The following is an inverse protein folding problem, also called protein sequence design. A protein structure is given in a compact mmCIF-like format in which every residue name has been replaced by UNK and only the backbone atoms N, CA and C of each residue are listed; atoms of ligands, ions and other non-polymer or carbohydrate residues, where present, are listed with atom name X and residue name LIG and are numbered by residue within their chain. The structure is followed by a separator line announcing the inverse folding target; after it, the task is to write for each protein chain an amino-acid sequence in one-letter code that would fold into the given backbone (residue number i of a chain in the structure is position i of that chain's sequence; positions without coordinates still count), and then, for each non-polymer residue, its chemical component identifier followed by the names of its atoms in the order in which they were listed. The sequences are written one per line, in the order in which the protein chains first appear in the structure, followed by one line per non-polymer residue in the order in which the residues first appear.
data_IF_252366814724
#
_entry.id   IF_252366814724
#
_cell.length_a   1.000
_cell.length_b   1.000
_cell.length_c   1.000
_cell.angle_alpha   90.00
_cell.angle_beta   90.00
_cell.angle_gamma   90.00
#
_symmetry.space_group_name_H-M   'P 1'
#
loop_
_entity.id
_entity.type
_entity.pdbx_description
1 polymer ?
#
# COMPACT_ATOMS: atom_id res chain seq x y z
N UNK A 1 32.16 -3.96 21.96
CA UNK A 1 33.45 -4.27 21.64
C UNK A 1 33.72 -4.83 19.60
N UNK A 2 35.62 -4.70 19.82
CA UNK A 2 35.80 -4.91 18.49
C UNK A 2 35.56 -6.09 18.65
N UNK A 3 35.08 -6.67 17.31
CA UNK A 3 35.10 -8.02 17.02
C UNK A 3 36.41 -8.27 16.29
N UNK A 4 36.94 -9.63 16.26
CA UNK A 4 37.81 -10.17 16.28
C UNK A 4 38.37 -10.45 15.00
N UNK A 5 39.63 -9.86 13.94
CA UNK A 5 39.36 -10.34 12.83
C UNK A 5 41.18 -11.22 12.28
N UNK A 6 41.23 -12.76 12.43
CA UNK A 6 42.06 -13.45 12.34
C UNK A 6 43.04 -13.07 10.85
N UNK A 7 42.24 -12.60 10.10
CA UNK A 7 42.77 -12.51 8.94
C UNK A 7 43.94 -10.82 8.76
N UNK A 8 45.03 -11.09 8.59
CA UNK A 8 46.23 -10.30 9.11
C UNK A 8 46.67 -9.66 7.88
N UNK A 9 46.62 -8.32 7.22
CA UNK A 9 47.78 -7.75 5.94
C UNK A 9 48.98 -7.84 6.34
N UNK A 10 49.67 -8.71 5.26
CA UNK A 10 51.37 -9.00 5.58
C UNK A 10 52.09 -7.37 4.89
N UNK A 11 52.97 -7.54 5.44
CA UNK A 11 54.15 -6.43 5.43
C UNK A 11 53.53 -5.27 5.57
N UNK A 12 52.42 -4.58 6.08
CA UNK A 12 52.53 -3.21 6.09
C UNK A 12 52.66 -2.39 6.64
N UNK A 13 54.04 -2.27 6.94
CA UNK A 13 54.73 -0.88 8.03
C UNK A 13 55.76 -0.09 7.14
N UNK A 14 56.05 0.47 7.33
CA UNK A 14 56.37 2.21 6.18
C UNK A 14 57.83 1.49 5.99
N UNK A 15 58.73 0.45 6.31
CA UNK A 15 59.89 -0.15 6.01
C UNK A 15 60.08 -1.24 5.54
N UNK A 16 58.66 -2.10 5.50
CA UNK A 16 58.39 -3.14 5.01
C UNK A 16 59.36 -3.69 3.72
N UNK A 17 59.69 -5.03 3.72
CA UNK A 17 60.68 -5.28 2.48
C UNK A 17 59.78 -6.08 1.54
N UNK A 18 59.25 -4.92 0.59
CA UNK A 18 58.62 -5.14 -0.50
C UNK A 18 58.95 -3.66 -1.36
N UNK A 19 59.14 -4.20 -3.01
CA UNK A 19 59.20 -3.13 -4.33
C UNK A 19 58.59 -1.88 -3.96
N UNK A 20 58.49 -0.87 -4.54
CA UNK A 20 57.38 0.29 -4.74
C UNK A 20 56.56 -0.37 -5.53
N UNK A 21 55.26 0.75 -5.49
CA UNK A 21 54.41 0.44 -6.52
C UNK A 21 54.86 0.20 -7.75
N UNK A 22 55.76 1.74 -8.45
CA UNK A 22 55.92 1.54 -9.56
C UNK A 22 56.78 0.57 -10.07
N UNK A 23 57.71 -0.07 -9.64
CA UNK A 23 58.76 -1.15 -9.84
C UNK A 23 58.11 -2.38 -10.17
N UNK A 24 57.11 -2.41 -9.49
CA UNK A 24 56.14 -3.87 -9.35
C UNK A 24 55.26 -3.82 -10.30
N UNK A 25 54.11 -2.58 -10.96
CA UNK A 25 53.60 -2.34 -12.09
C UNK A 25 54.78 -2.63 -13.50
N UNK A 26 55.64 -2.31 -13.52
CA UNK A 26 56.26 -2.53 -14.07
C UNK A 26 56.96 -3.93 -14.38
N UNK A 27 56.80 -4.83 -13.29
CA UNK A 27 57.60 -6.57 -12.93
C UNK A 27 56.44 -7.30 -14.31
N UNK A 28 57.38 -7.92 -15.09
CA UNK A 28 57.03 -9.09 -15.80
C UNK A 28 55.97 -9.98 -15.07
N UNK A 29 56.53 -10.45 -14.03
CA UNK A 29 55.70 -11.64 -12.81
C UNK A 29 54.19 -11.04 -13.36
N UNK A 30 54.17 -10.16 -13.51
CA UNK A 30 52.46 -9.62 -13.38
C UNK A 30 51.66 -10.50 -14.14
N UNK A 31 52.29 -10.63 -15.24
CA UNK A 31 51.62 -10.93 -16.77
C UNK A 31 51.73 -12.76 -16.72
N UNK A 32 53.29 -13.39 -16.30
CA UNK A 32 53.54 -14.48 -16.64
C UNK A 32 53.88 -15.27 -15.74
N UNK A 33 53.37 -14.72 -14.28
CA UNK A 33 53.90 -14.98 -12.84
C UNK A 33 55.20 -15.13 -12.82
N UNK A 34 55.59 -16.12 -11.41
CA UNK A 34 57.02 -15.74 -11.33
C UNK A 34 57.62 -16.97 -11.70
N UNK A 35 59.20 -16.43 -12.27
CA UNK A 35 59.85 -17.95 -12.40
C UNK A 35 59.99 -18.64 -11.65
N UNK A 36 60.30 -19.81 -12.18
CA UNK A 36 60.57 -20.88 -11.12
C UNK A 36 61.85 -21.12 -10.74
N UNK A 37 62.39 -20.27 -10.83
CA UNK A 37 63.82 -20.13 -10.38
C UNK A 37 63.92 -18.75 -10.38
N UNK A 38 64.79 -18.16 -8.68
CA UNK A 38 65.21 -16.61 -8.65
C UNK A 38 64.44 -15.81 -8.64
N UNK A 39 63.41 -15.92 -7.95
CA UNK A 39 62.32 -14.74 -7.13
C UNK A 39 63.01 -13.74 -6.34
N UNK A 40 62.80 -12.50 -6.42
CA UNK A 40 63.22 -11.83 -5.20
C UNK A 40 62.64 -11.71 -4.17
N UNK A 41 62.70 -11.54 -3.01
CA UNK A 41 61.60 -11.68 -1.42
C UNK A 41 60.91 -9.88 -1.77
N UNK A 42 61.71 -9.63 -2.00
CA UNK A 42 60.64 -7.84 -2.28
C UNK A 42 59.73 -8.10 -3.20
N UNK A 43 59.71 -8.55 -4.10
CA UNK A 43 58.52 -8.76 -5.01
C UNK A 43 57.50 -10.06 -4.68
N UNK A 44 58.22 -11.08 -3.98
CA UNK A 44 57.09 -12.07 -3.84
C UNK A 44 56.36 -11.32 -2.35
N UNK A 45 56.64 -10.38 -1.63
CA UNK A 45 56.18 -10.07 -0.50
C UNK A 45 55.16 -8.96 -1.17
N UNK A 46 55.54 -7.77 -1.91
CA UNK A 46 54.97 -7.19 -2.78
C UNK A 46 53.48 -8.25 -2.98
N UNK A 47 53.48 -9.28 -3.61
CA UNK A 47 52.11 -9.99 -4.14
C UNK A 47 51.11 -10.52 -2.70
N UNK A 48 52.31 -10.83 -1.93
CA UNK A 48 51.39 -11.72 -0.62
C UNK A 48 51.01 -10.55 0.46
N UNK A 49 51.62 -8.95 0.24
CA UNK A 49 50.52 -8.03 0.86
C UNK A 49 49.91 -7.24 0.13
N UNK A 50 49.70 -6.98 -1.35
CA UNK A 50 48.66 -7.21 -1.53
C UNK A 50 47.14 -7.69 -1.34
N UNK A 51 47.56 -8.70 -1.52
CA UNK A 51 46.69 -10.42 -1.20
C UNK A 51 46.10 -10.16 -0.26
N UNK A 52 47.19 -10.57 1.06
CA UNK A 52 46.39 -10.26 2.29
C UNK A 52 45.84 -9.05 2.67
N UNK A 53 46.46 -8.35 2.11
CA UNK A 53 45.38 -6.31 2.74
C UNK A 53 44.43 -6.52 2.05
N UNK A 54 44.02 -6.96 0.86
CA UNK A 54 42.42 -7.62 0.42
C UNK A 54 41.35 -8.51 1.43
N UNK A 55 42.29 -9.45 1.79
CA UNK A 55 42.00 -10.63 2.70
C UNK A 55 41.61 -9.82 4.12
N UNK A 56 42.26 -9.13 4.55
CA UNK A 56 42.14 -8.44 5.79
C UNK A 56 40.80 -7.62 5.86
N UNK A 57 40.71 -6.63 4.75
CA UNK A 57 39.74 -5.84 4.60
C UNK A 57 38.58 -6.22 4.84
N UNK A 58 38.43 -7.21 3.32
CA UNK A 58 37.55 -8.43 3.47
C UNK A 58 36.73 -8.65 4.60
N UNK A 59 37.31 -9.30 5.45
CA UNK A 59 37.52 -10.18 6.57
C UNK A 59 37.08 -9.17 7.84
N UNK A 60 37.67 -7.68 7.87
CA UNK A 60 37.38 -6.38 8.70
C UNK A 60 35.53 -6.01 8.29
N UNK A 61 35.49 -6.35 7.46
CA UNK A 61 34.21 -6.16 6.59
C UNK A 61 33.31 -6.79 7.31
N UNK A 62 33.13 -8.28 6.74
CA UNK A 62 32.44 -9.08 7.80
C UNK A 62 32.37 -9.10 9.15
N UNK A 63 33.12 -8.99 9.95
CA UNK A 63 33.56 -9.01 11.51
C UNK A 63 32.72 -7.59 11.85
N UNK A 64 33.00 -7.04 11.04
CA UNK A 64 32.06 -5.41 11.37
C UNK A 64 30.69 -5.71 10.99
N UNK A 65 30.22 -6.26 10.07
CA UNK A 65 29.06 -6.37 9.64
C UNK A 65 28.14 -7.33 10.29
N UNK A 66 29.04 -8.36 10.75
CA UNK A 66 27.81 -9.41 10.90
C UNK A 66 27.78 -9.13 11.98
N UNK A 67 28.48 -8.76 13.20
CA UNK A 67 28.29 -8.61 14.58
C UNK A 67 29.04 -9.83 15.40
N UNK A 68 30.71 -10.71 14.63
CA UNK A 68 30.78 -11.54 14.63
C UNK A 68 32.09 -11.81 14.39
N UNK A 69 32.88 -12.82 15.67
CA UNK A 69 34.43 -12.80 15.26
C UNK A 69 34.56 -13.54 13.84
N UNK A 70 36.05 -13.15 12.92
CA UNK A 70 36.18 -13.94 11.97
C UNK A 70 37.82 -14.71 12.14
N UNK A 71 37.53 -15.88 12.07
CA UNK A 71 38.63 -17.21 12.57
C UNK A 71 39.40 -17.69 11.51
N UNK A 72 40.46 -17.50 11.44
CA UNK A 72 41.76 -18.48 10.18
C UNK A 72 41.58 -19.77 10.54
N UNK A 73 40.32 -20.30 11.42
CA UNK A 73 40.56 -21.58 11.00
C UNK A 73 39.67 -23.06 9.82
N UNK A 74 39.90 -22.57 9.25
CA UNK A 74 39.54 -23.25 7.60
C UNK A 74 38.22 -23.63 7.34
N UNK A 75 37.42 -22.93 8.03
CA UNK A 75 35.64 -23.03 7.97
C UNK A 75 35.57 -22.38 7.13
N UNK A 76 35.41 -22.57 5.82
CA UNK A 76 34.79 -21.71 4.48
C UNK A 76 33.41 -21.86 4.77
N UNK A 77 32.54 -22.40 5.32
CA UNK A 77 30.84 -22.92 5.25
C UNK A 77 30.71 -21.55 6.46
N UNK A 78 31.45 -21.75 7.57
CA UNK A 78 31.39 -20.48 8.88
C UNK A 78 31.64 -19.09 7.97
N UNK A 79 32.88 -18.76 7.43
CA UNK A 79 33.23 -17.55 6.79
C UNK A 79 32.11 -17.64 5.68
N UNK A 80 31.89 -18.13 4.48
CA UNK A 80 30.52 -18.14 3.93
C UNK A 80 29.18 -17.27 4.15
N UNK A 81 28.95 -18.49 5.37
CA UNK A 81 27.61 -17.98 6.29
C UNK A 81 28.01 -16.40 6.73
N UNK A 82 29.38 -15.95 7.08
CA UNK A 82 29.14 -14.28 8.15
C UNK A 82 29.26 -13.42 7.00
N UNK A 83 30.27 -14.07 5.64
CA UNK A 83 30.00 -13.01 4.60
C UNK A 83 28.55 -12.76 3.86
N UNK A 84 27.62 -13.50 3.75
CA UNK A 84 26.14 -13.51 3.20
C UNK A 84 25.23 -12.68 4.62
N UNK A 85 25.84 -12.84 5.64
CA UNK A 85 25.19 -11.63 6.92
C UNK A 85 25.91 -10.54 6.81
N UNK A 86 26.69 -10.52 6.94
CA UNK A 86 27.00 -9.01 6.51
C UNK A 86 26.86 -8.37 5.68
N UNK A 87 26.68 -8.65 4.32
CA UNK A 87 26.38 -8.24 3.08
C UNK A 87 24.96 -8.01 3.31
N UNK A 88 24.06 -9.13 3.91
CA UNK A 88 22.57 -8.55 4.80
C UNK A 88 22.55 -7.33 5.39
N UNK A 89 23.17 -7.63 6.50
CA UNK A 89 22.95 -6.34 7.20
C UNK A 89 23.37 -4.97 6.91
N UNK A 90 24.52 -4.74 6.13
CA UNK A 90 25.02 -3.50 5.49
C UNK A 90 23.40 -2.87 4.79
N UNK A 91 23.47 -4.40 3.89
CA UNK A 91 22.07 -3.83 2.84
C UNK A 91 20.56 -3.43 3.58
N UNK A 92 20.42 -4.03 4.71
CA UNK A 92 19.09 -3.49 5.06
C UNK A 92 19.52 -2.29 6.25
N UNK A 93 20.64 -1.71 6.38
CA UNK A 93 20.97 -0.93 7.43
C UNK A 93 20.96 0.29 6.31
N UNK A 94 21.34 0.51 5.15
CA UNK A 94 21.29 1.48 4.28
C UNK A 94 20.15 1.85 3.19
N UNK A 95 19.37 0.64 2.82
CA UNK A 95 18.54 0.71 2.52
C UNK A 95 17.26 -0.36 3.34
N UNK A 96 16.76 1.17 4.21
CA UNK A 96 15.92 0.36 5.18
C UNK A 96 14.57 -0.41 4.32
N UNK A 97 13.37 -0.30 4.90
CA UNK A 97 11.78 -0.32 4.62
C UNK A 97 11.10 0.38 4.61
N UNK A 98 10.47 1.08 4.28
CA UNK A 98 9.80 2.38 3.72
C UNK A 98 8.97 2.41 4.98
N UNK A 99 8.88 3.97 5.68
CA UNK A 99 7.82 4.32 6.18
C UNK A 99 7.30 5.43 5.92
N UNK A 100 6.35 6.40 6.91
CA UNK A 100 5.71 7.85 6.77
C UNK A 100 6.83 8.78 6.66
N UNK A 101 8.08 8.32 7.48
CA UNK A 101 9.23 9.01 8.16
C UNK A 101 10.03 9.12 7.11
N UNK A 102 10.34 7.81 6.73
CA UNK A 102 11.86 6.92 6.39
C UNK A 102 11.67 6.53 4.92
N UNK A 103 12.34 6.71 3.89
CA UNK A 103 12.75 6.53 2.55
C UNK A 103 13.35 5.11 2.79
N UNK A 104 12.68 3.93 1.87
CA UNK A 104 13.01 2.62 2.06
C UNK A 104 12.43 1.86 0.87
N UNK A 105 12.42 0.34 0.71
CA UNK A 105 12.02 -0.33 -0.25
C UNK A 105 10.54 -1.06 0.61
N UNK A 106 9.59 -1.26 -0.44
CA UNK A 106 8.01 -1.26 -0.11
C UNK A 106 7.60 -2.84 -0.80
N UNK A 107 6.90 -3.41 -0.44
CA UNK A 107 6.46 -5.05 -0.61
C UNK A 107 5.02 -4.21 -1.18
N UNK A 108 4.65 -5.09 -2.62
CA UNK A 108 3.78 -5.13 -3.46
C UNK A 108 2.73 -6.00 -2.82
N UNK A 109 1.41 -5.65 -2.84
CA UNK A 109 0.48 -6.39 -2.57
C UNK A 109 -0.98 -6.52 -3.14
N UNK A 110 -1.46 -7.97 -3.43
CA UNK A 110 -2.89 -7.67 -4.01
C UNK A 110 -3.82 -8.60 -2.77
N UNK A 111 -4.04 -8.14 -1.84
CA UNK A 111 -5.08 -8.84 -1.28
C UNK A 111 -5.55 -7.48 -0.54
N UNK A 112 -7.04 -6.98 -0.35
CA UNK A 112 -7.53 -6.57 0.26
C UNK A 112 -7.42 -6.48 1.96
N UNK A 113 -7.02 -5.11 3.07
CA UNK A 113 -7.07 -5.49 4.24
C UNK A 113 -6.42 -3.80 5.05
N UNK A 114 -6.22 -3.70 6.05
CA UNK A 114 -5.86 -2.77 6.38
C UNK A 114 -4.05 -2.47 6.59
N UNK A 115 -3.09 -3.09 6.13
CA UNK A 115 -1.88 -2.92 6.11
C UNK A 115 -1.87 -1.45 5.81
N UNK A 116 -0.57 -1.09 6.13
CA UNK A 116 0.31 0.11 5.81
C UNK A 116 1.57 0.43 5.83
N UNK A 117 2.25 -1.15 5.69
CA UNK A 117 3.64 -0.91 5.15
C UNK A 117 3.60 -1.97 3.81
N UNK A 118 2.28 -2.40 3.64
CA UNK A 118 2.26 -2.28 1.53
C UNK A 118 2.36 -1.92 0.55
N UNK A 119 2.37 -1.37 -0.36
CA UNK A 119 2.10 -0.77 -1.38
C UNK A 119 1.00 -1.52 -2.68
N UNK A 120 0.29 -0.78 -2.54
CA UNK A 120 -1.75 -1.39 -3.11
C UNK A 120 -0.90 -1.66 -5.43
N UNK A 121 -1.23 -2.48 -5.62
CA UNK A 121 -1.06 -2.83 -6.83
C UNK A 121 -1.98 -2.30 -7.58
N UNK A 122 -1.95 -2.22 -9.26
CA UNK A 122 -3.31 -1.38 -10.35
C UNK A 122 -4.23 -2.17 -10.46
N UNK A 123 -3.72 -4.05 -10.15
CA UNK A 123 -4.65 -5.17 -9.85
C UNK A 123 -5.77 -5.04 -8.98
N UNK A 124 -5.27 -5.10 -7.96
CA UNK A 124 -6.02 -4.52 -6.40
C UNK A 124 -6.83 -3.29 -6.59
N UNK A 125 -6.38 -2.43 -7.38
CA UNK A 125 -7.38 -1.26 -7.27
C UNK A 125 -8.42 -1.50 -8.20
N UNK A 126 -7.71 -2.15 -9.44
CA UNK A 126 -9.25 -2.75 -10.33
C UNK A 126 -10.39 -3.31 -9.69
N UNK A 127 -10.05 -4.09 -8.92
CA UNK A 127 -10.47 -5.52 -8.06
C UNK A 127 -11.31 -4.64 -6.86
N UNK A 128 -10.84 -3.73 -6.31
CA UNK A 128 -11.51 -2.98 -5.13
C UNK A 128 -12.83 -1.94 -6.30
N UNK A 129 -12.23 -1.13 -7.48
CA UNK A 129 -13.22 -1.06 -7.96
C UNK A 129 -14.28 -1.99 -8.68
N UNK A 130 -14.50 -2.91 -9.24
CA UNK A 130 -15.69 -4.04 -9.28
C UNK A 130 -15.98 -3.88 -8.48
N UNK A 131 -15.70 -4.46 -7.51
CA UNK A 131 -16.63 -4.75 -6.31
C UNK A 131 -17.33 -3.19 -5.62
N UNK A 132 -16.99 -2.32 -5.98
CA UNK A 132 -17.56 -1.08 -5.31
C UNK A 132 -18.61 -1.08 -6.80
N UNK A 133 -18.33 -1.05 -7.87
CA UNK A 133 -19.50 -0.87 -8.90
C UNK A 133 -20.24 -2.20 -9.04
N UNK A 134 -20.13 -3.18 -8.43
CA UNK A 134 -21.40 -3.76 -7.97
C UNK A 134 -22.70 -4.06 -7.12
N UNK A 135 -22.02 -3.43 -5.49
CA UNK A 135 -22.11 -2.87 -4.80
C UNK A 135 -23.35 -2.05 -5.18
N UNK A 136 -22.49 -0.62 -6.05
CA UNK A 136 -23.45 0.32 -6.10
C UNK A 136 -25.15 -0.20 -6.91
N UNK A 137 -24.57 -1.17 -7.92
CA UNK A 137 -25.83 -1.51 -8.70
C UNK A 137 -26.42 -2.19 -8.14
N UNK A 138 -26.12 -3.14 -7.38
CA UNK A 138 -27.08 -3.76 -6.35
C UNK A 138 -28.42 -2.61 -5.51
N UNK A 139 -27.47 -2.06 -5.04
CA UNK A 139 -28.34 -1.02 -4.20
C UNK A 139 -29.11 -0.29 -4.54
N UNK A 140 -28.29 0.72 -5.68
CA UNK A 140 -29.20 1.83 -6.30
C UNK A 140 -29.38 1.46 -8.02
N UNK A 141 -29.81 0.83 -8.21
CA UNK A 141 -30.27 0.06 -9.69
C UNK A 141 -31.10 0.98 -10.53
N UNK A 142 -29.97 1.29 -11.64
CA UNK A 142 -30.53 2.49 -12.80
C UNK A 142 -32.29 1.42 -13.28
N UNK A 143 -32.14 0.18 -12.76
CA UNK A 143 -32.99 -0.76 -13.04
C UNK A 143 -34.58 -0.32 -12.14
N UNK A 144 -34.36 0.45 -11.16
CA UNK A 144 -35.42 0.64 -10.14
C UNK A 144 -36.79 1.05 -10.64
N UNK A 145 -37.96 0.26 -10.44
CA UNK A 145 -39.46 0.25 -10.89
C UNK A 145 -40.23 0.67 -9.94
N UNK A 146 -41.24 1.38 -10.21
CA UNK A 146 -42.35 2.09 -9.76
C UNK A 146 -43.58 0.84 -10.75
N UNK A 147 -44.33 0.08 -9.89
CA UNK A 147 -45.30 -0.76 -10.61
C UNK A 147 -45.16 -0.91 -11.85
N UNK A 148 -44.07 -1.89 -11.68
CA UNK A 148 -43.02 -2.32 -13.22
C UNK A 148 -42.64 -1.36 -14.52
N UNK A 149 -42.83 -0.38 -14.06
CA UNK A 149 -41.95 1.20 -14.82
C UNK A 149 -40.60 1.59 -14.53
N UNK A 150 -39.73 1.50 -15.32
CA UNK A 150 -38.06 1.50 -14.64
C UNK A 150 -38.52 3.29 -14.47
N UNK A 151 -37.62 3.99 -13.55
CA UNK A 151 -37.74 5.61 -12.85
C UNK A 151 -36.45 5.56 -13.69
N UNK A 152 -36.83 6.50 -15.16
CA UNK A 152 -35.68 7.45 -15.66
C UNK A 152 -35.47 8.64 -15.19
N UNK A 153 -36.47 9.27 -14.52
CA UNK A 153 -36.57 10.98 -13.96
C UNK A 153 -37.88 11.45 -13.14
N UNK A 154 -37.86 12.48 -12.49
CA UNK A 154 -38.59 12.59 -11.22
C UNK A 154 -40.18 12.07 -11.47
N UNK A 155 -40.93 11.57 -10.71
CA UNK A 155 -42.40 11.61 -10.04
C UNK A 155 -42.78 12.68 -9.82
N UNK A 156 -43.25 13.45 -10.98
CA UNK A 156 -43.74 14.81 -10.42
C UNK A 156 -45.62 14.03 -10.40
N UNK A 157 -46.74 14.20 -8.91
CA UNK A 157 -47.92 13.52 -8.78
C UNK A 157 -48.93 14.89 -8.47
N UNK A 158 -49.55 15.23 -9.58
CA UNK A 158 -50.67 15.97 -8.94
C UNK A 158 -51.99 15.23 -8.12
N UNK A 159 -53.06 16.32 -7.50
CA UNK A 159 -54.04 15.91 -7.28
C UNK A 159 -54.55 15.03 -8.22
N UNK A 160 -55.08 15.03 -9.44
CA UNK A 160 -55.55 14.33 -10.72
C UNK A 160 -54.99 12.98 -10.91
N UNK A 161 -53.87 12.99 -10.54
CA UNK A 161 -52.92 11.53 -11.10
C UNK A 161 -53.07 11.06 -9.67
N UNK A 162 -53.90 11.02 -8.75
CA UNK A 162 -53.94 9.90 -7.49
C UNK A 162 -55.28 10.01 -7.22
N UNK A 163 -56.16 10.44 -7.88
CA UNK A 163 -57.24 10.25 -7.80
C UNK A 163 -58.08 10.62 -6.64
N UNK A 164 -57.41 12.09 -6.03
CA UNK A 164 -58.23 13.03 -5.23
C UNK A 164 -59.77 14.02 -5.62
N UNK A 165 -60.11 13.75 -4.82
CA UNK A 165 -61.36 14.69 -5.56
C UNK A 165 -60.87 15.77 -5.75
N UNK A 166 -61.59 16.71 -6.53
CA UNK A 166 -61.58 18.19 -6.71
C UNK A 166 -62.51 18.97 -5.42
N UNK A 167 -62.35 19.68 -5.38
CA UNK A 167 -63.10 20.88 -4.20
C UNK A 167 -64.49 20.86 -4.21
N UNK A 168 -64.85 20.75 -6.12
CA UNK A 168 -66.26 20.57 -6.19
C UNK A 168 -66.98 19.67 -5.91
N UNK A 169 -66.37 18.83 -6.15
CA UNK A 169 -66.80 16.82 -6.21
C UNK A 169 -67.05 16.50 -4.50
N UNK A 170 -65.90 17.17 -3.55
CA UNK A 170 -66.34 17.35 -2.69
C UNK A 170 -67.95 17.75 -1.99
N UNK A 171 -67.89 18.98 -2.69
CA UNK A 171 -69.06 19.88 -2.32
C UNK A 171 -70.81 19.12 -2.89
N UNK A 172 -70.22 18.69 -3.99
CA UNK A 172 -71.73 17.81 -4.74
C UNK A 172 -71.90 16.84 -3.90
N UNK A 173 -70.79 15.48 -3.66
CA UNK A 173 -71.28 14.61 -2.58
C UNK A 173 -71.20 14.51 -0.89
N UNK A 174 -71.03 16.03 -0.80
CA UNK A 174 -71.73 15.92 0.52
C UNK A 174 -72.76 16.02 0.69
N UNK A 175 -73.97 15.33 0.92
CA UNK A 175 -75.45 15.20 1.14
C UNK A 175 -75.61 16.35 2.00
N UNK A 176 -75.54 18.36 1.32
CA UNK A 176 -75.35 19.11 1.67
C UNK A 176 -77.05 19.31 1.70
N UNK A 177 -77.86 19.19 2.50
CA UNK A 177 -79.22 19.31 2.81
C UNK A 177 -79.44 20.81 2.68
N UNK A 178 -80.18 21.28 2.10
CA UNK A 178 -80.72 22.40 1.42
C UNK A 178 -80.86 23.09 2.15
N UNK A 179 -80.83 24.10 2.61
CA UNK A 179 -81.56 25.26 3.46
C UNK A 179 -83.33 24.73 4.22
N UNK A 180 -83.66 24.82 3.40
CA UNK A 180 -85.28 24.13 3.28
C UNK A 180 -85.54 22.66 2.85
N UNK A 181 -84.41 21.57 3.01
CA UNK A 181 -84.87 20.53 3.62
C UNK A 181 -84.53 20.27 4.62
N UNK A 182 -83.18 21.05 5.30
CA UNK A 182 -83.10 21.17 7.08
C UNK A 182 -83.78 21.69 7.95
N UNK A 183 -84.66 23.00 6.99
CA UNK A 183 -85.88 23.15 8.28
C UNK A 183 -87.22 22.51 8.00
N UNK A 184 -87.60 21.61 6.96
CA UNK A 184 -88.58 20.90 6.71
C UNK A 184 -88.27 19.55 7.72
N UNK A 185 -87.01 18.93 7.64
CA UNK A 185 -86.37 17.68 8.61
C UNK A 185 -86.55 18.25 10.18
N UNK A 186 -86.28 19.53 10.57
CA UNK A 186 -86.44 20.08 11.52
C UNK A 186 -88.14 20.05 12.17
N UNK A 187 -88.72 20.85 11.48
CA UNK A 187 -90.39 20.59 11.84
C UNK A 187 -90.93 19.04 11.96
N UNK A 188 -90.24 18.45 11.28
CA UNK A 188 -90.12 16.89 12.02
C UNK A 188 -89.66 16.34 13.03
N UNK A 189 -88.79 17.25 13.63
CA UNK A 189 -88.18 16.98 15.10
C UNK A 189 -87.07 16.22 14.55
N UNK A 190 -86.15 16.18 13.71
CA UNK A 190 -85.32 15.71 13.23
C UNK A 190 -83.69 16.61 12.74
N UNK A 191 -83.05 16.77 14.28
CA UNK A 191 -81.91 18.04 13.72
C UNK A 191 -80.54 17.61 13.11
N UNK A 192 -80.80 17.33 11.80
CA UNK A 192 -79.07 17.35 11.31
C UNK A 192 -78.23 18.04 12.02
N UNK A 193 -77.16 17.04 12.01
CA UNK A 193 -75.97 18.19 12.59
C UNK A 193 -75.44 18.87 11.55
N UNK A 194 -74.76 20.12 11.46
CA UNK A 194 -74.73 21.21 11.06
C UNK A 194 -73.47 20.70 9.95
N UNK A 195 -73.47 20.21 8.89
CA UNK A 195 -72.07 20.67 7.95
C UNK A 195 -71.87 21.81 7.72
N UNK A 196 -70.61 22.22 7.34
CA UNK A 196 -69.60 23.41 7.30
C UNK A 196 -70.22 24.24 6.29
N UNK A 197 -71.02 25.66 6.45
CA UNK A 197 -71.29 26.10 5.65
C UNK A 197 -70.13 26.61 5.03
N UNK A 198 -69.94 26.71 3.40
CA UNK A 198 -69.11 27.26 2.69
C UNK A 198 -69.93 28.78 2.36
N UNK A 199 -69.48 29.76 2.90
CA UNK A 199 -69.84 31.33 2.44
C UNK A 199 -69.58 31.02 1.06
N UNK A 200 -70.42 31.29 0.01
CA UNK A 200 -70.21 31.70 -1.19
C UNK A 200 -70.13 33.20 -1.36
N UNK A 201 -68.41 33.82 -1.21
CA UNK A 201 -67.71 34.96 -1.79
C UNK A 201 -67.82 35.58 -3.40
N UNK A 202 -68.21 36.07 -3.93
CA UNK A 202 -68.25 36.61 -5.26
C UNK A 202 -66.82 36.66 -5.80
#
# INVERSE_FOLDING_TARGET
MSKKNDFKAFSISNNANVVSQEKYEENQSLQVGFPPDNISTHVLNKALRQSSTIAAVIANFIATQSDDDVLDDGDIAKLTAKLNQALKQKVTAEIPNASLTQKGVVQLTNEIGNNDTLAVTQKLVQEIINSLRGNIDGKVSNSRKINGKTLTEDINLNASDVGAYTRTEVYTRSEVYTRAEVDRLSNRGIHPIRSIYTRRGR
#
